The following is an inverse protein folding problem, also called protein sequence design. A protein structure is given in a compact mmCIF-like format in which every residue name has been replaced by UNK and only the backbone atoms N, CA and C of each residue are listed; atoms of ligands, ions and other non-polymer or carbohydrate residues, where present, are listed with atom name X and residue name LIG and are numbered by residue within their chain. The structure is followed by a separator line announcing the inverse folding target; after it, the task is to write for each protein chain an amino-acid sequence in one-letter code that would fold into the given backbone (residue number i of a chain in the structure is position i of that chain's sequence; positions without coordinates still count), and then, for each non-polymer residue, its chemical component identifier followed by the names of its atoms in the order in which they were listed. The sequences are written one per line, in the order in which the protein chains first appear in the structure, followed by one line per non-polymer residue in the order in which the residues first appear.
data_IF_328240530698
#
_entry.id   IF_328240530698
#
_cell.length_a   1.000
_cell.length_b   1.000
_cell.length_c   1.000
_cell.angle_alpha   90.00
_cell.angle_beta   90.00
_cell.angle_gamma   90.00
#
_symmetry.space_group_name_H-M   'P 1'
#
loop_
_entity.id
_entity.type
_entity.pdbx_description
1 polymer ?
#
# COMPACT_ATOMS: atom_id res chain seq x y z
N UNK A 1 5.56 -4.02 10.31
CA UNK A 1 6.65 -4.74 9.97
C UNK A 1 5.72 -5.23 9.20
N UNK A 2 6.73 -5.92 7.86
CA UNK A 2 6.00 -6.27 6.82
C UNK A 2 5.29 -7.69 6.87
N UNK A 3 5.91 -8.22 7.83
CA UNK A 3 5.35 -9.72 7.53
C UNK A 3 3.77 -9.58 8.82
N UNK A 4 3.02 -8.62 9.04
CA UNK A 4 2.39 -8.33 10.14
C UNK A 4 0.73 -9.17 9.36
N UNK A 5 0.03 -8.95 8.07
CA UNK A 5 -0.68 -9.98 7.75
C UNK A 5 -0.27 -11.39 7.80
N UNK A 6 0.91 -11.89 7.55
CA UNK A 6 1.11 -13.22 7.29
C UNK A 6 1.74 -14.09 8.43
N UNK A 7 2.15 -13.34 9.74
CA UNK A 7 2.09 -13.34 10.95
C UNK A 7 1.00 -14.10 12.04
N UNK A 8 -0.32 -13.63 11.88
CA UNK A 8 -1.40 -13.86 12.74
C UNK A 8 -2.42 -14.75 11.73
N UNK A 9 -1.85 -15.41 10.33
CA UNK A 9 -3.03 -16.26 9.77
C UNK A 9 -2.74 -17.29 8.98
N UNK A 10 -3.13 -18.93 9.32
CA UNK A 10 -2.76 -19.30 8.59
C UNK A 10 -3.44 -19.65 7.80
N UNK A 11 -3.32 -19.68 6.37
CA UNK A 11 -3.89 -19.80 5.06
C UNK A 11 -4.35 -21.23 4.27
N UNK A 12 -5.37 -21.26 4.44
CA UNK A 12 -5.84 -22.83 3.49
C UNK A 12 -4.94 -23.33 2.53
N UNK A 13 -4.64 -22.31 1.47
CA UNK A 13 -4.29 -22.55 0.32
C UNK A 13 -3.40 -21.13 -0.04
N UNK A 14 -2.69 -21.72 -0.95
CA UNK A 14 -1.33 -20.71 -1.74
C UNK A 14 -2.10 -19.40 -1.96
N UNK A 15 -3.00 -19.73 -3.17
CA UNK A 15 -4.01 -18.51 -3.46
C UNK A 15 -4.92 -17.56 -2.89
N UNK A 16 -5.37 -18.31 -1.61
CA UNK A 16 -6.04 -17.44 -0.60
C UNK A 16 -5.17 -16.62 0.09
N UNK A 17 -3.42 -16.97 0.13
CA UNK A 17 -2.84 -16.54 0.89
C UNK A 17 -2.62 -15.34 -0.20
N UNK A 18 -2.16 -15.08 -1.60
CA UNK A 18 -1.92 -14.41 -2.39
C UNK A 18 -3.42 -13.39 -2.86
N UNK A 19 -4.30 -13.95 -2.59
CA UNK A 19 -5.52 -12.74 -2.66
C UNK A 19 -5.53 -11.49 -1.33
N UNK A 20 -5.33 -12.63 -0.50
CA UNK A 20 -5.34 -11.60 0.75
C UNK A 20 -4.07 -10.80 1.06
N UNK A 21 -3.21 -10.86 1.17
CA UNK A 21 -2.21 -10.78 0.65
C UNK A 21 -1.92 -9.04 -0.23
N UNK A 22 -2.45 -9.57 -1.23
CA UNK A 22 -2.26 -8.69 -1.94
C UNK A 22 -3.40 -7.52 -1.92
N UNK A 23 -4.88 -7.87 -1.23
CA UNK A 23 -5.53 -6.57 -0.69
C UNK A 23 -4.97 -6.01 0.29
N UNK A 24 -4.13 -6.48 1.55
CA UNK A 24 -3.48 -6.16 2.47
C UNK A 24 -2.64 -4.75 2.07
N UNK A 25 -1.67 -5.65 0.90
CA UNK A 25 -0.63 -4.33 0.39
C UNK A 25 -1.72 -3.27 0.21
N UNK A 26 -2.90 -3.35 -0.95
CA UNK A 26 -3.45 -2.63 -1.48
C UNK A 26 -3.48 -1.51 -0.71
N UNK A 27 -4.67 -1.87 0.63
CA UNK A 27 -5.34 -1.00 1.28
C UNK A 27 -4.90 -0.77 2.54
N UNK A 28 -3.69 -1.54 3.03
CA UNK A 28 -3.63 -0.96 4.30
C UNK A 28 -1.97 -0.42 4.11
N UNK A 29 -0.98 -1.44 3.81
CA UNK A 29 0.43 -1.26 3.64
C UNK A 29 0.56 -0.01 2.90
N UNK A 30 0.19 -0.28 1.72
CA UNK A 30 0.99 1.46 0.72
C UNK A 30 0.25 2.24 1.13
N UNK A 31 -1.20 2.19 1.74
CA UNK A 31 -1.93 3.96 2.38
C UNK A 31 -1.28 4.06 3.55
N UNK A 32 -1.05 3.73 4.57
CA UNK A 32 -0.49 4.07 5.54
C UNK A 32 1.16 3.83 5.89
N UNK A 33 2.05 3.62 4.76
CA UNK A 33 3.62 3.34 5.39
C UNK A 33 3.74 4.39 4.52
N UNK A 34 4.14 5.29 5.41
CA UNK A 34 4.81 6.94 5.28
C UNK A 34 6.19 5.99 4.86
N UNK A 35 6.62 6.54 3.48
CA UNK A 35 8.33 6.09 2.98
C UNK A 35 8.76 7.55 2.78
N UNK A 36 9.88 7.35 3.65
CA UNK A 36 10.85 8.45 3.94
C UNK A 36 11.52 8.94 2.73
N UNK A 37 11.71 8.42 1.83
CA UNK A 37 12.12 8.61 0.10
C UNK A 37 11.07 9.25 -0.34
N UNK A 38 9.87 9.21 -0.12
CA UNK A 38 8.49 10.20 -0.37
C UNK A 38 8.43 10.98 0.20
N UNK A 39 9.03 11.64 1.37
CA UNK A 39 8.85 12.89 1.98
C UNK A 39 8.09 12.53 3.17
N UNK A 40 7.77 11.21 3.43
CA UNK A 40 6.99 10.74 4.80
C UNK A 40 5.65 10.76 4.30
N UNK A 41 5.15 10.86 2.60
CA UNK A 41 4.15 10.54 2.34
C UNK A 41 3.63 9.22 1.85
N UNK A 42 2.53 8.62 2.32
CA UNK A 42 2.19 7.48 1.64
C UNK A 42 1.83 7.62 0.14
N UNK A 43 1.98 6.22 -0.63
CA UNK A 43 1.83 6.13 -2.09
C UNK A 43 0.37 6.59 -2.57
N UNK A 44 -0.30 6.83 -1.57
CA UNK A 44 -2.01 7.20 -1.97
C UNK A 44 -1.61 8.99 -2.12
N UNK A 45 -1.09 9.49 -1.13
CA UNK A 45 -1.15 10.90 -0.94
C UNK A 45 0.06 11.39 -2.32
N UNK A 46 0.87 10.55 -2.34
CA UNK A 46 2.27 11.01 -3.56
C UNK A 46 1.06 11.08 -4.77
N UNK A 47 0.64 9.55 -5.40
CA UNK A 47 -0.17 9.42 -6.33
C UNK A 47 -1.12 11.08 -6.68
N UNK A 48 -1.94 11.16 -5.56
CA UNK A 48 -2.79 12.53 -5.68
C UNK A 48 -1.99 13.18 -5.69
N UNK A 49 -0.75 13.86 -4.91
CA UNK A 49 -0.48 15.55 -5.26
C UNK A 49 0.17 15.33 -6.86
N UNK A 50 1.27 13.87 -7.06
CA UNK A 50 1.21 13.86 -8.79
C UNK A 50 0.46 14.53 -9.39
N UNK A 51 -1.37 14.00 -9.54
CA UNK A 51 -2.09 14.39 -10.28
C UNK A 51 -3.21 15.72 -10.18
N UNK A 52 -2.58 15.97 -8.98
CA UNK A 52 -2.70 17.44 -8.71
C UNK A 52 -2.45 18.88 -9.30
N UNK A 53 -1.01 18.25 -8.96
CA UNK A 53 0.04 19.14 -9.70
C UNK A 53 -0.24 18.66 -11.82
N UNK A 54 -0.20 17.60 -12.34
CA UNK A 54 -0.79 17.82 -13.56
C UNK A 54 -1.91 18.07 -13.74
N UNK A 55 -3.22 18.23 -12.96
CA UNK A 55 -4.14 19.02 -13.58
C UNK A 55 -3.96 20.28 -13.21
N UNK A 56 -3.42 21.15 -12.59
CA UNK A 56 -2.64 22.17 -12.29
C UNK A 56 -2.46 23.13 -13.62
N UNK A 57 -1.60 21.99 -13.47
CA UNK A 57 -0.34 22.49 -15.24
C UNK A 57 -0.87 22.50 -16.70
N UNK A 58 -1.52 22.18 -16.83
CA UNK A 58 -2.79 22.07 -17.89
C UNK A 58 -3.95 22.34 -17.76
#
# INVERSE_FOLDING_TARGET
MKVECVRKRIFRNREEAKRIIFAWIETRYNRTRRHSTLDYLSLFEYERRDREIFNNVY
#
